data_IF_208167044652
#
_entry.id   IF_208167044652
#
_cell.length_a   1.000
_cell.length_b   1.000
_cell.length_c   1.000
_cell.angle_alpha   90.00
_cell.angle_beta   90.00
_cell.angle_gamma   90.00
#
_symmetry.space_group_name_H-M   'P 1'
#
loop_
_entity.id
_entity.type
_entity.pdbx_description
1 polymer ?
#
# COMPACT_ATOMS: atom_id res chain seq x y z
N UNK A 1 -9.43 -2.67 33.43
CA UNK A 1 -8.32 -3.22 33.09
C UNK A 1 -8.84 -3.56 31.32
N UNK A 2 -10.22 -3.82 30.92
CA UNK A 2 -10.57 -4.00 29.93
C UNK A 2 -10.95 -3.25 28.96
N UNK A 3 -11.13 -1.65 29.49
CA UNK A 3 -11.81 -0.49 28.88
C UNK A 3 -10.74 0.22 28.33
N UNK A 4 -9.39 0.19 28.87
CA UNK A 4 -8.22 1.00 28.40
C UNK A 4 -7.86 0.79 26.68
N UNK A 5 -8.40 -0.15 25.74
CA UNK A 5 -8.18 -0.63 24.66
C UNK A 5 -9.24 -0.19 23.50
N UNK A 6 -10.38 0.46 24.52
CA UNK A 6 -11.20 0.73 23.08
C UNK A 6 -11.73 2.43 23.10
N UNK A 7 -10.70 3.20 23.71
CA UNK A 7 -10.80 4.65 23.63
C UNK A 7 -9.48 5.08 23.33
N UNK A 8 -9.16 5.00 22.03
CA UNK A 8 -7.78 6.56 22.01
C UNK A 8 -6.56 6.02 22.27
N UNK A 9 -6.05 5.47 23.42
CA UNK A 9 -4.83 4.46 24.20
C UNK A 9 -4.57 3.44 23.40
N UNK A 10 -5.14 2.59 23.31
CA UNK A 10 -4.52 1.30 22.51
C UNK A 10 -3.78 1.79 20.99
N UNK A 11 -4.38 2.97 20.31
CA UNK A 11 -4.53 3.29 19.16
C UNK A 11 -2.70 4.51 19.07
N UNK A 12 -3.33 4.88 20.56
CA UNK A 12 -1.87 5.89 20.58
C UNK A 12 -0.61 5.21 20.90
N UNK A 13 -0.89 3.75 21.79
CA UNK A 13 -0.02 2.80 21.82
C UNK A 13 0.67 1.98 21.01
N UNK A 14 -0.04 1.51 20.25
CA UNK A 14 0.53 0.92 18.84
C UNK A 14 1.15 2.00 18.23
N UNK A 15 0.99 3.11 18.17
CA UNK A 15 1.44 4.68 17.58
C UNK A 15 2.59 4.73 17.46
N UNK A 16 2.93 4.55 18.93
CA UNK A 16 4.41 4.68 19.80
C UNK A 16 5.38 3.62 19.59
N UNK A 17 4.41 2.33 19.23
CA UNK A 17 5.72 1.24 19.73
C UNK A 17 6.19 1.43 17.73
N UNK A 18 5.37 1.48 16.94
CA UNK A 18 5.67 1.61 15.25
C UNK A 18 6.37 2.74 15.45
N UNK A 19 5.81 3.97 15.89
CA UNK A 19 7.13 5.14 16.12
C UNK A 19 8.26 4.72 16.35
N UNK A 20 8.36 3.84 17.53
CA UNK A 20 9.75 3.44 18.02
C UNK A 20 10.41 2.09 17.31
N UNK A 21 10.02 1.50 16.73
CA UNK A 21 10.40 0.51 15.96
C UNK A 21 10.86 1.47 14.80
N UNK A 22 10.06 1.96 14.14
CA UNK A 22 10.38 2.87 12.89
C UNK A 22 11.58 3.61 13.37
N UNK A 23 11.57 4.25 14.36
CA UNK A 23 12.75 5.30 14.37
C UNK A 23 13.97 5.06 14.79
N UNK A 24 14.02 3.65 15.68
CA UNK A 24 15.57 2.80 16.06
C UNK A 24 15.74 1.71 15.32
N UNK A 25 14.97 1.61 14.42
CA UNK A 25 15.77 0.77 12.67
C UNK A 25 16.19 1.17 11.97
N UNK A 26 17.46 1.20 12.04
CA UNK A 26 17.91 0.92 11.13
C UNK A 26 18.38 -0.47 10.89
N UNK A 27 17.79 -1.38 12.01
CA UNK A 27 18.21 -2.96 12.14
C UNK A 27 17.18 -3.99 12.22
N UNK A 28 16.01 -3.19 12.67
CA UNK A 28 14.78 -4.53 12.22
C UNK A 28 14.57 -5.36 11.78
N UNK A 29 14.71 -6.39 11.10
CA UNK A 29 14.72 -7.09 10.15
C UNK A 29 12.59 -7.85 10.02
N UNK A 30 12.16 -8.03 9.22
CA UNK A 30 10.84 -8.75 9.19
C UNK A 30 10.81 -9.77 10.22
N UNK A 31 11.96 -11.00 10.58
CA UNK A 31 11.56 -12.03 11.24
C UNK A 31 11.29 -12.14 12.78
N UNK A 32 12.84 -10.66 13.12
CA UNK A 32 12.49 -9.91 14.29
C UNK A 32 11.22 -9.70 14.67
N UNK A 33 10.51 -8.50 13.75
CA UNK A 33 9.45 -8.02 14.05
C UNK A 33 8.36 -8.66 14.16
N UNK A 34 8.37 -9.98 13.40
CA UNK A 34 7.20 -10.91 13.44
C UNK A 34 7.43 -11.83 14.96
N UNK A 35 8.61 -12.37 15.48
CA UNK A 35 9.09 -13.17 16.29
C UNK A 35 8.23 -12.16 17.82
N UNK A 36 8.78 -11.04 17.57
CA UNK A 36 8.49 -10.08 18.92
C UNK A 36 7.23 -10.04 18.87
N UNK A 37 6.23 -9.69 18.19
CA UNK A 37 4.48 -10.14 17.37
C UNK A 37 4.22 -11.45 18.28
N UNK A 38 4.48 -12.03 17.69
CA UNK A 38 4.24 -13.87 18.49
C UNK A 38 4.65 -13.92 19.53
N UNK A 39 5.52 -12.97 20.49
CA UNK A 39 5.93 -13.66 21.37
C UNK A 39 4.89 -12.61 22.55
N UNK A 40 4.85 -11.64 21.95
CA UNK A 40 4.28 -9.92 22.83
C UNK A 40 2.54 -10.38 22.54
N UNK A 41 2.17 -11.10 22.07
CA UNK A 41 1.10 -11.66 21.06
C UNK A 41 0.46 -13.15 21.88
N UNK A 42 -0.91 -13.00 21.93
CA UNK A 42 -1.17 -14.88 21.70
C UNK A 42 -1.05 -15.16 20.21
N UNK A 43 -0.88 -16.71 19.92
CA UNK A 43 -0.56 -16.70 18.60
C UNK A 43 -1.72 -16.50 17.55
N UNK A 44 -2.56 -16.76 17.98
CA UNK A 44 -3.99 -15.96 16.75
C UNK A 44 -3.65 -14.57 17.13
N UNK A 45 -3.44 -13.67 18.07
CA UNK A 45 -3.89 -12.46 18.14
C UNK A 45 -2.33 -12.16 17.18
N UNK A 46 -1.44 -12.38 17.34
CA UNK A 46 -0.34 -12.24 16.31
C UNK A 46 -0.12 -12.75 14.99
N UNK A 47 -0.94 -13.55 14.47
CA UNK A 47 -1.18 -13.85 13.63
C UNK A 47 -2.10 -13.18 12.54
N UNK A 48 -3.23 -12.28 13.53
CA UNK A 48 -4.35 -11.15 12.93
C UNK A 48 -3.08 -10.15 12.74
N UNK A 49 -2.49 -9.76 13.63
CA UNK A 49 -1.51 -8.51 13.24
C UNK A 49 -0.57 -8.69 11.97
N UNK A 50 -0.37 -9.71 11.69
CA UNK A 50 0.48 -10.01 10.64
C UNK A 50 -0.30 -9.72 9.12
N UNK A 51 -1.58 -10.21 9.78
CA UNK A 51 -2.61 -10.21 8.45
C UNK A 51 -2.95 -8.42 7.87
N UNK A 52 -2.87 -8.02 9.10
CA UNK A 52 -3.49 -6.30 8.89
C UNK A 52 -2.28 -5.83 8.69
N UNK A 53 -1.16 -5.72 8.72
CA UNK A 53 0.10 -5.46 8.29
C UNK A 53 0.47 -5.65 6.93
N UNK A 54 0.16 -7.00 6.56
CA UNK A 54 0.33 -7.09 5.01
C UNK A 54 -1.10 -6.30 4.07
N UNK A 55 -2.38 -6.31 4.79
CA UNK A 55 -3.20 -5.72 3.89
C UNK A 55 -2.78 -4.27 4.17
N UNK A 56 -2.67 -3.35 5.18
CA UNK A 56 -1.94 -1.92 5.00
C UNK A 56 -1.02 -2.18 4.23
N UNK A 57 -0.12 -2.74 3.75
CA UNK A 57 0.89 -3.01 3.13
C UNK A 57 0.14 -2.85 1.91
N UNK A 58 -0.47 -3.96 1.12
CA UNK A 58 -1.11 -4.18 -0.01
C UNK A 58 -1.72 -2.66 -0.42
N UNK A 59 -2.62 -1.92 0.41
CA UNK A 59 -3.51 -0.88 0.40
C UNK A 59 -2.47 0.48 -0.14
N UNK A 60 -1.15 0.50 0.57
CA UNK A 60 -0.84 1.42 0.51
C UNK A 60 0.03 2.11 -0.35
N UNK A 61 0.47 0.49 -0.86
CA UNK A 61 1.31 0.42 -2.37
C UNK A 61 0.69 0.29 -3.47
N UNK A 62 -0.90 -0.26 -3.25
CA UNK A 62 -2.19 0.44 -4.46
C UNK A 62 -2.41 1.63 -4.66
N UNK A 63 -2.46 2.55 -3.69
CA UNK A 63 -2.56 3.80 -3.25
C UNK A 63 -1.50 4.80 -3.90
N UNK A 64 -0.10 4.31 -3.47
CA UNK A 64 0.99 4.84 -3.97
C UNK A 64 1.11 4.95 -5.65
N UNK A 65 0.84 3.68 -6.22
CA UNK A 65 1.05 2.97 -7.74
C UNK A 65 -0.13 3.77 -8.34
N UNK A 66 -1.28 3.70 -8.19
CA UNK A 66 -2.64 5.05 -8.49
C UNK A 66 -1.91 6.32 -8.50
N UNK A 67 -1.71 7.41 -7.78
CA UNK A 67 -1.18 8.32 -7.68
C UNK A 67 0.18 8.18 -8.60
N UNK A 68 0.81 7.45 -8.82
CA UNK A 68 1.83 7.76 -9.51
C UNK A 68 1.05 7.52 -11.22
N UNK A 69 0.48 6.57 -11.43
CA UNK A 69 -0.36 6.51 -12.57
C UNK A 69 -0.79 8.08 -12.94
N UNK A 70 -1.45 8.51 -12.15
CA UNK A 70 -2.49 9.49 -12.20
C UNK A 70 -1.71 10.78 -12.31
N UNK A 71 -0.75 11.27 -11.85
CA UNK A 71 0.61 12.33 -11.93
C UNK A 71 1.24 11.58 -13.48
N UNK A 72 1.94 11.03 -13.52
CA UNK A 72 2.30 10.19 -14.31
C UNK A 72 1.44 10.35 -16.13
N UNK A 73 0.47 10.23 -15.92
CA UNK A 73 -0.87 10.56 -16.86
C UNK A 73 -0.78 12.19 -17.41
N UNK A 74 -1.30 12.87 -16.53
CA UNK A 74 -1.00 14.58 -16.41
C UNK A 74 -0.32 15.28 -16.66
N UNK A 75 1.16 14.51 -16.13
CA UNK A 75 2.20 15.24 -16.55
C UNK A 75 2.77 14.93 -18.59
N UNK A 76 2.63 13.56 -18.71
CA UNK A 76 2.62 12.93 -19.89
C UNK A 76 2.09 13.30 -21.33
N UNK A 77 0.50 13.19 -20.60
CA UNK A 77 -0.63 13.30 -21.81
C UNK A 77 -1.91 14.33 -20.89
N UNK A 78 -1.40 15.28 -20.87
CA UNK A 78 -2.22 16.42 -19.67
C UNK A 78 -3.43 15.68 -19.44
N UNK A 79 -4.30 16.49 -18.94
CA UNK A 79 -5.48 15.99 -18.00
C UNK A 79 -6.45 15.19 -18.97
N UNK A 80 -7.05 15.81 -20.12
CA UNK A 80 -7.93 14.78 -20.92
C UNK A 80 -7.68 13.10 -20.61
N UNK A 81 -6.49 12.95 -20.51
CA UNK A 81 -5.61 11.07 -19.95
C UNK A 81 -6.49 10.73 -18.54
N UNK A 82 -7.09 11.53 -17.70
CA UNK A 82 -7.09 11.45 -16.41
C UNK A 82 -8.57 10.41 -16.68
N UNK A 83 -9.80 11.11 -17.32
CA UNK A 83 -10.60 10.18 -17.62
C UNK A 83 -10.55 8.37 -17.99
N UNK A 84 -8.97 8.19 -17.68
CA UNK A 84 -9.01 6.84 -18.01
C UNK A 84 -8.85 5.79 -16.28
N UNK A 85 -8.77 6.60 -15.59
CA UNK A 85 -8.52 6.79 -14.04
C UNK A 85 -9.86 6.19 -13.62
N UNK A 86 -10.71 6.47 -14.10
CA UNK A 86 -12.36 5.93 -13.65
C UNK A 86 -12.09 4.15 -14.33
N UNK A 87 -11.39 3.60 -14.99
CA UNK A 87 -11.13 2.40 -15.04
C UNK A 87 -10.01 1.31 -14.30
N UNK A 88 -8.90 2.89 -14.71
CA UNK A 88 -7.27 2.03 -13.61
C UNK A 88 -7.94 1.78 -12.05
N UNK A 89 -8.45 2.60 -11.71
CA UNK A 89 -8.79 2.29 -9.81
C UNK A 89 -9.32 1.02 -9.78
N UNK A 90 -10.44 0.79 -10.85
CA UNK A 90 -11.12 -0.68 -10.89
C UNK A 90 -10.34 -2.24 -10.85
N UNK A 91 -9.08 -1.70 -11.61
CA UNK A 91 -7.86 -2.87 -11.68
C UNK A 91 -7.61 -3.27 -10.26
N UNK A 92 -7.70 -4.62 -10.05
CA UNK A 92 -7.17 -5.17 -8.19
C UNK A 92 -5.98 -6.11 -8.26
N UNK A 93 -5.64 -6.39 -9.66
CA UNK A 93 -4.35 -7.11 -9.98
C UNK A 93 -3.32 -6.33 -9.48
N UNK A 94 -2.04 -6.11 -8.80
CA UNK A 94 -1.13 -5.50 -8.91
C UNK A 94 -0.15 -5.38 -9.87
N UNK A 95 -0.05 -6.93 -10.43
CA UNK A 95 1.10 -6.59 -11.83
C UNK A 95 0.52 -5.59 -12.75
N UNK A 96 -1.18 -5.83 -12.73
CA UNK A 96 -1.17 -4.83 -14.36
C UNK A 96 -1.56 -3.40 -14.07
N UNK A 97 -1.36 -2.76 -12.29
CA UNK A 97 -1.02 -1.53 -12.25
C UNK A 97 0.41 -1.25 -12.39
N UNK A 98 1.21 -2.28 -12.27
CA UNK A 98 2.69 -2.30 -12.16
C UNK A 98 2.85 -1.70 -14.13
N UNK A 99 2.03 -2.98 -14.58
CA UNK A 99 2.69 -2.80 -16.67
C UNK A 99 2.27 -1.69 -16.38
N UNK A 100 0.79 -0.78 -16.31
CA UNK A 100 0.13 0.75 -16.46
C UNK A 100 0.68 1.72 -16.41
N UNK A 101 1.48 1.66 -15.19
CA UNK A 101 2.73 2.35 -14.55
C UNK A 101 3.85 2.64 -15.80
N UNK A 102 4.02 2.10 -16.03
CA UNK A 102 5.62 1.12 -16.91
C UNK A 102 4.94 1.14 -18.50
N UNK A 103 3.53 1.26 -18.59
CA UNK A 103 3.94 1.29 -19.78
C UNK A 103 3.45 3.07 -20.42
N UNK A 104 2.79 3.86 -19.08
CA UNK A 104 2.44 5.21 -18.92
C UNK A 104 4.11 5.97 -18.68
N UNK A 105 5.05 5.75 -18.58
CA UNK A 105 6.74 6.18 -17.96
C UNK A 105 7.39 6.25 -19.74
N UNK A 106 6.79 5.11 -20.65
CA UNK A 106 7.49 4.97 -21.79
C UNK A 106 6.74 4.97 -23.07
N UNK A 107 5.50 5.18 -22.97
CA UNK A 107 4.42 5.07 -24.47
C UNK A 107 4.81 6.38 -25.21
N UNK A 108 4.68 6.60 -26.29
CA UNK A 108 4.50 7.85 -26.79
C UNK A 108 3.33 8.29 -27.13
N UNK A 109 2.42 7.77 -26.74
CA UNK A 109 0.82 7.75 -27.09
C UNK A 109 -0.06 7.35 -26.31
N UNK A 110 -1.59 7.70 -26.03
CA UNK A 110 -2.12 6.92 -25.06
C UNK A 110 -2.75 5.93 -26.19
N UNK A 111 -2.49 5.51 -27.05
CA UNK A 111 -3.06 4.21 -27.86
C UNK A 111 -2.50 2.88 -27.36
N UNK A 112 -1.17 2.85 -26.92
CA UNK A 112 -0.27 1.50 -26.43
C UNK A 112 -1.02 1.46 -24.53
N UNK A 113 -1.74 2.54 -23.79
CA UNK A 113 -1.93 2.62 -22.29
C UNK A 113 -3.27 1.85 -22.69
N UNK A 114 -4.52 2.22 -23.62
CA UNK A 114 -5.52 1.78 -24.02
C UNK A 114 -5.07 -0.37 -24.54
N UNK A 115 -4.65 -0.34 -24.93
CA UNK A 115 -4.42 -1.75 -25.50
C UNK A 115 -3.97 -2.69 -23.80
N UNK A 116 -3.65 -2.03 -23.43
CA UNK A 116 -3.70 -2.79 -22.06
C UNK A 116 -4.53 -2.35 -20.78
N UNK A 117 -4.88 -1.54 -20.83
CA UNK A 117 -6.63 -1.98 -20.25
C UNK A 117 -7.51 -2.69 -20.86
N UNK A 118 -7.49 -3.12 -21.84
CA UNK A 118 -8.53 -3.63 -22.58
C UNK A 118 -8.26 -5.29 -22.65
N UNK A 119 -6.93 -5.72 -22.38
CA UNK A 119 -6.47 -6.90 -22.19
C UNK A 119 -7.05 -7.47 -20.60
#
# INVERSE_FOLDING_TARGET
MREAVESEGGLRFLEKILRYVSNTADSITRDELKNLVKESFSHEKGGLVMTIAEKMRKEGYRQGILEAIEMGLSIKFGDESLKMMSLIRRIRKSEKLDAIKNTVRHAKDLSELRAILES
#
